data_IF_646704868764
#
_entry.id   IF_646704868764
#
_cell.length_a   1.000
_cell.length_b   1.000
_cell.length_c   1.000
_cell.angle_alpha   90.00
_cell.angle_beta   90.00
_cell.angle_gamma   90.00
#
_symmetry.space_group_name_H-M   'P 1'
#
loop_
_entity.id
_entity.type
_entity.pdbx_description
1 polymer ?
#
# COMPACT_ATOMS: atom_id res chain seq x y z
N UNK A 1 18.36 -19.28 14.53
CA UNK A 1 17.17 -19.08 13.07
C UNK A 1 17.24 -17.92 12.54
N UNK A 2 18.26 -17.55 11.47
CA UNK A 2 18.11 -16.79 10.27
C UNK A 2 16.48 -16.19 10.08
N UNK A 3 16.20 -14.83 10.80
CA UNK A 3 15.09 -14.22 10.31
C UNK A 3 14.50 -14.05 9.00
N UNK A 4 13.77 -14.64 8.59
CA UNK A 4 13.55 -14.48 6.93
C UNK A 4 12.61 -13.31 6.53
N UNK A 5 12.93 -12.26 6.34
CA UNK A 5 11.86 -11.06 6.58
C UNK A 5 11.15 -10.61 5.76
N UNK A 6 10.39 -10.07 4.99
CA UNK A 6 9.53 -9.66 4.03
C UNK A 6 10.35 -9.19 3.05
N UNK A 7 10.70 -7.91 3.29
CA UNK A 7 12.02 -6.82 2.44
C UNK A 7 13.16 -8.02 2.03
N UNK A 8 13.36 -9.20 2.72
CA UNK A 8 14.73 -9.75 2.18
C UNK A 8 13.70 -10.66 1.18
N UNK A 9 12.57 -11.33 1.33
CA UNK A 9 12.13 -12.05 0.62
C UNK A 9 12.00 -11.57 -1.15
N UNK A 10 11.15 -9.79 -0.63
CA UNK A 10 11.49 -9.17 -2.04
C UNK A 10 12.93 -9.34 -2.81
N UNK A 11 13.84 -8.24 -2.07
CA UNK A 11 15.15 -8.58 -2.41
C UNK A 11 15.94 -9.99 -2.78
N UNK A 12 15.41 -11.28 -2.69
CA UNK A 12 15.67 -12.50 -3.23
C UNK A 12 14.61 -12.67 -4.12
N UNK A 13 13.85 -11.45 -4.38
CA UNK A 13 12.64 -12.16 -5.67
C UNK A 13 11.89 -13.31 -5.28
N UNK A 14 11.47 -13.66 -4.06
CA UNK A 14 10.22 -14.58 -3.44
C UNK A 14 8.90 -14.26 -3.51
N UNK A 15 9.04 -12.26 -3.36
CA UNK A 15 7.71 -11.90 -3.36
C UNK A 15 8.06 -10.60 -5.23
N UNK A 16 6.91 -9.70 -5.17
CA UNK A 16 7.22 -8.75 -6.38
C UNK A 16 7.04 -7.69 -5.79
N UNK A 17 7.52 -6.63 -6.32
CA UNK A 17 7.73 -5.73 -5.61
C UNK A 17 6.10 -4.79 -5.96
N UNK A 18 5.69 -3.76 -5.07
CA UNK A 18 4.56 -3.62 -4.93
C UNK A 18 4.38 -1.75 -5.18
N UNK A 19 3.28 -1.46 -5.69
CA UNK A 19 2.64 -0.27 -5.73
C UNK A 19 1.52 0.13 -4.98
N UNK A 20 1.53 0.52 -3.68
CA UNK A 20 0.14 1.01 -3.05
C UNK A 20 -0.42 2.74 -3.55
N UNK A 21 -1.57 2.36 -3.73
CA UNK A 21 -2.37 3.71 -3.92
C UNK A 21 -3.46 3.42 -2.93
N UNK A 22 -3.93 4.83 -2.18
CA UNK A 22 -4.59 4.83 -1.27
C UNK A 22 -5.64 5.77 -1.52
N UNK A 23 -7.16 5.51 -1.29
CA UNK A 23 -8.43 6.12 -1.72
C UNK A 23 -8.57 7.69 -1.00
N UNK A 24 -8.25 9.13 -1.65
CA UNK A 24 -8.70 9.75 -0.71
C UNK A 24 -9.68 10.31 -0.58
N UNK A 25 -10.82 9.61 -0.83
CA UNK A 25 -12.19 9.64 0.02
C UNK A 25 -12.63 7.98 0.06
N UNK A 26 -11.65 7.52 1.33
CA UNK A 26 -12.05 5.84 1.60
C UNK A 26 -13.29 5.53 2.06
N UNK A 27 -13.65 4.98 1.99
CA UNK A 27 -14.99 4.06 3.32
C UNK A 27 -14.73 4.40 3.78
N UNK A 28 -16.24 4.83 4.42
CA UNK A 28 -16.54 5.32 6.45
C UNK A 28 -16.73 4.26 7.24
N UNK A 29 -16.28 4.12 8.27
CA UNK A 29 -16.04 2.96 8.97
C UNK A 29 -16.63 3.83 10.69
N UNK A 30 -17.24 5.27 10.51
CA UNK A 30 -17.98 6.04 11.55
C UNK A 30 -19.06 5.11 12.09
N UNK A 31 -19.04 4.89 13.10
CA UNK A 31 -20.59 4.52 13.88
C UNK A 31 -20.43 2.63 13.40
N UNK A 32 -19.62 2.70 12.75
CA UNK A 32 -19.94 0.51 12.50
C UNK A 32 -19.50 0.06 13.33
N UNK A 33 -19.99 -0.85 14.14
CA UNK A 33 -20.03 -1.73 15.25
C UNK A 33 -19.57 -2.48 15.33
N UNK A 34 -18.77 -3.32 15.99
CA UNK A 34 -17.68 -4.90 15.92
C UNK A 34 -18.43 -5.91 15.48
N UNK A 35 -18.09 -6.99 15.01
CA UNK A 35 -18.97 -7.90 15.27
C UNK A 35 -17.67 -9.34 15.18
N UNK A 36 -17.62 -10.44 15.63
CA UNK A 36 -16.61 -10.95 15.75
C UNK A 36 -15.01 -10.70 15.62
N UNK A 37 -14.69 -9.82 16.03
CA UNK A 37 -13.52 -9.31 16.23
C UNK A 37 -13.14 -8.58 14.97
N UNK A 38 -14.20 -8.20 13.89
CA UNK A 38 -13.70 -7.34 13.12
C UNK A 38 -15.46 -6.48 12.97
N UNK A 39 -15.32 -5.32 11.79
CA UNK A 39 -16.25 -4.72 11.52
C UNK A 39 -17.40 -5.34 10.86
N UNK A 40 -19.02 -4.97 11.51
CA UNK A 40 -19.91 -5.72 10.71
C UNK A 40 -20.23 -5.55 9.85
N UNK A 41 -20.56 -6.45 9.22
CA UNK A 41 -20.90 -6.70 7.49
C UNK A 41 -22.12 -5.45 7.02
N UNK A 42 -22.92 -5.58 8.59
CA UNK A 42 -24.72 -4.75 8.27
C UNK A 42 -24.02 -3.15 8.15
N UNK A 43 -23.10 -3.13 9.30
CA UNK A 43 -22.86 -1.74 9.92
C UNK A 43 -22.07 -1.15 8.52
N UNK A 44 -20.70 -1.53 7.54
CA UNK A 44 -20.16 -1.51 6.84
C UNK A 44 -21.03 -0.68 5.20
N UNK A 45 -22.21 -1.95 5.27
CA UNK A 45 -22.83 -1.98 4.26
C UNK A 45 -23.91 -0.34 4.23
N UNK A 46 -24.65 -0.19 5.59
CA UNK A 46 -24.92 0.98 5.78
C UNK A 46 -24.64 2.07 5.67
N UNK A 47 -23.50 2.19 6.20
CA UNK A 47 -22.10 3.16 6.62
C UNK A 47 -21.87 3.84 4.69
N UNK A 48 -21.95 2.99 3.89
CA UNK A 48 -21.04 3.86 2.73
C UNK A 48 -22.40 3.40 1.53
N UNK A 49 -21.86 4.22 0.57
CA UNK A 49 -22.98 4.51 -0.52
C UNK A 49 -22.45 3.67 -1.66
N UNK A 50 -22.73 2.21 -1.75
CA UNK A 50 -21.87 0.99 -2.83
C UNK A 50 -22.06 1.54 -3.83
N UNK A 51 -23.28 2.25 -4.45
CA UNK A 51 -23.32 2.47 -5.57
C UNK A 51 -21.65 3.60 -6.09
N UNK A 52 -21.74 4.46 -5.67
CA UNK A 52 -20.68 6.19 -5.12
C UNK A 52 -19.37 5.14 -5.04
N UNK A 53 -18.97 3.93 -4.33
CA UNK A 53 -17.78 3.37 -4.31
C UNK A 53 -17.34 2.55 -5.56
N UNK A 54 -18.65 1.16 -5.79
CA UNK A 54 -18.41 0.82 -7.27
C UNK A 54 -17.95 1.85 -8.39
N UNK A 55 -18.13 2.92 -8.74
CA UNK A 55 -17.66 4.16 -9.45
C UNK A 55 -16.27 4.47 -9.33
N UNK A 56 -15.79 5.00 -8.09
CA UNK A 56 -14.19 4.95 -7.55
C UNK A 56 -13.43 3.79 -7.67
N UNK A 57 -14.13 2.64 -7.48
CA UNK A 57 -13.81 1.10 -7.91
C UNK A 57 -12.41 1.40 -9.61
N UNK A 58 -13.94 1.95 -10.01
CA UNK A 58 -13.82 1.33 -11.67
C UNK A 58 -12.65 2.65 -12.18
N UNK A 59 -12.86 3.75 -11.79
CA UNK A 59 -11.89 4.98 -11.42
C UNK A 59 -10.32 4.96 -11.44
N UNK A 60 -10.26 3.74 -10.24
CA UNK A 60 -9.01 3.70 -9.78
C UNK A 60 -8.23 2.68 -10.86
N UNK A 61 -9.14 1.55 -10.88
CA UNK A 61 -8.83 0.62 -11.52
C UNK A 61 -8.36 0.79 -13.00
N UNK A 62 -8.99 2.00 -13.78
CA UNK A 62 -8.61 2.64 -14.93
C UNK A 62 -7.18 3.32 -15.06
N UNK A 63 -6.97 3.79 -13.66
CA UNK A 63 -6.33 5.21 -13.96
C UNK A 63 -4.80 3.63 -13.54
N UNK A 64 -4.55 3.07 -12.70
CA UNK A 64 -3.48 3.07 -11.74
C UNK A 64 -3.40 1.03 -12.71
N UNK A 65 -4.23 0.29 -12.52
CA UNK A 65 -4.66 -1.29 -12.94
C UNK A 65 -4.84 -1.61 -14.56
N UNK A 66 -5.13 -0.33 -15.94
CA UNK A 66 -6.19 -0.88 -16.83
C UNK A 66 -5.13 -2.07 -17.47
N UNK A 67 -6.00 -2.90 -17.52
CA UNK A 67 -5.57 -4.30 -18.45
C UNK A 67 -5.18 -5.21 -17.58
N UNK A 68 -4.95 -5.00 -16.10
CA UNK A 68 -4.43 -5.96 -15.13
C UNK A 68 -5.03 -6.99 -15.02
N UNK A 69 -5.05 -8.28 -14.59
CA UNK A 69 -5.41 -9.04 -13.61
C UNK A 69 -6.12 -8.52 -12.38
N UNK A 70 -7.33 -8.37 -11.81
CA UNK A 70 -7.38 -7.57 -10.66
C UNK A 70 -8.43 -8.75 -9.98
N UNK A 71 -7.97 -8.55 -8.39
CA UNK A 71 -9.30 -9.28 -7.70
C UNK A 71 -9.56 -7.97 -6.49
N UNK A 72 -10.85 -8.12 -6.57
CA UNK A 72 -11.14 -6.66 -5.40
C UNK A 72 -12.01 -7.88 -4.33
N UNK A 73 -11.83 -7.27 -3.50
CA UNK A 73 -12.09 -7.63 -1.80
C UNK A 73 -13.80 -6.82 -1.48
N UNK A 74 -14.90 -7.10 -1.87
CA UNK A 74 -15.90 -6.50 -1.22
C UNK A 74 -16.49 -6.93 0.01
N UNK A 75 -17.06 -6.62 0.58
CA UNK A 75 -17.99 -6.06 1.71
C UNK A 75 -18.45 -7.62 1.75
N UNK A 76 -19.66 -8.19 1.75
CA UNK A 76 -20.29 -9.07 1.43
C UNK A 76 -20.83 -9.93 -0.22
N UNK A 77 -21.57 -11.04 -0.04
CA UNK A 77 -21.61 -11.68 -1.70
C UNK A 77 -22.32 -10.45 -2.53
N UNK A 78 -23.79 -9.51 -2.12
CA UNK A 78 -24.10 -8.69 -2.81
C UNK A 78 -23.54 -7.67 -2.89
N UNK A 79 -22.41 -6.59 -2.18
CA UNK A 79 -21.80 -5.96 -3.08
C UNK A 79 -20.98 -6.64 -4.01
N UNK A 80 -20.16 -7.82 -3.70
CA UNK A 80 -19.63 -8.16 -5.10
C UNK A 80 -19.75 -8.71 -6.17
N UNK A 81 -21.43 -9.10 -6.31
CA UNK A 81 -22.02 -9.13 -7.73
C UNK A 81 -22.22 -7.67 -8.32
N UNK A 82 -22.63 -6.81 -6.99
CA UNK A 82 -23.03 -5.66 -8.10
C UNK A 82 -21.61 -5.04 -8.15
N UNK A 83 -20.24 -5.04 -7.80
CA UNK A 83 -19.22 -4.56 -8.01
C UNK A 83 -18.96 -5.14 -9.52
N UNK A 84 -19.01 -6.67 -9.79
CA UNK A 84 -18.49 -7.58 -10.69
C UNK A 84 -19.80 -6.70 -12.03
N UNK A 85 -20.84 -6.72 -11.68
CA UNK A 85 -22.15 -5.95 -12.93
C UNK A 85 -21.54 -4.38 -12.86
N UNK A 86 -21.08 -3.80 -12.30
CA UNK A 86 -20.84 -2.28 -12.72
C UNK A 86 -19.47 -2.21 -13.55
N UNK A 87 -18.51 -3.12 -13.05
CA UNK A 87 -17.47 -2.94 -13.83
C UNK A 87 -17.91 -4.13 -15.37
N UNK A 88 -18.78 -4.56 -15.69
CA UNK A 88 -19.07 -5.34 -17.10
C UNK A 88 -19.99 -3.94 -17.46
N UNK A 89 -20.77 -2.79 -16.72
CA UNK A 89 -21.43 -1.88 -17.51
C UNK A 89 -20.16 -1.16 -18.07
N UNK A 90 -18.74 -1.00 -17.46
CA UNK A 90 -17.76 0.17 -17.67
C UNK A 90 -17.31 -0.83 -19.17
N UNK A 91 -17.50 -1.80 -19.48
CA UNK A 91 -16.62 -2.61 -20.48
C UNK A 91 -15.25 -3.15 -19.98
N UNK A 92 -15.42 -3.15 -18.73
CA UNK A 92 -14.20 -4.11 -18.27
C UNK A 92 -15.19 -5.58 -17.75
N UNK A 93 -14.36 -7.15 -18.12
CA UNK A 93 -15.30 -8.21 -18.27
C UNK A 93 -14.54 -8.56 -16.86
N UNK A 94 -15.89 -8.76 -16.11
CA UNK A 94 -15.74 -8.67 -14.19
C UNK A 94 -16.01 -9.57 -14.09
N UNK A 95 -16.26 -10.89 -13.31
CA UNK A 95 -16.89 -12.10 -12.70
C UNK A 95 -17.01 -12.19 -10.85
N UNK A 96 -17.96 -12.38 -9.93
CA UNK A 96 -18.08 -12.47 -9.19
C UNK A 96 -17.20 -14.51 -8.49
N UNK A 97 -16.45 -14.82 -7.96
CA UNK A 97 -17.03 -15.85 -7.51
C UNK A 97 -16.57 -15.82 -6.19
N UNK A 98 -16.72 -17.01 -5.43
CA UNK A 98 -16.71 -17.17 -3.58
C UNK A 98 -16.92 -18.67 -3.24
N UNK A 99 -17.03 -19.25 -1.99
CA UNK A 99 -16.79 -20.67 -2.03
C UNK A 99 -18.19 -20.86 -2.89
N UNK A 100 -19.27 -20.51 -2.98
CA UNK A 100 -20.69 -21.60 -3.24
C UNK A 100 -20.87 -21.58 -4.63
N UNK A 101 -19.97 -20.72 -5.28
CA UNK A 101 -19.44 -21.35 -6.83
C UNK A 101 -19.18 -22.56 -7.12
N UNK A 102 -20.24 -23.51 -7.98
CA UNK A 102 -20.02 -24.52 -7.98
C UNK A 102 -18.54 -24.87 -8.97
N UNK A 103 -18.14 -26.14 -8.65
CA UNK A 103 -16.78 -26.81 -8.90
C UNK A 103 -16.34 -26.29 -10.30
N UNK A 104 -17.14 -26.75 -11.51
CA UNK A 104 -16.85 -26.83 -12.89
C UNK A 104 -16.88 -25.28 -13.42
N UNK A 105 -18.14 -24.35 -12.90
CA UNK A 105 -18.56 -22.66 -12.86
C UNK A 105 -16.65 -22.17 -12.68
N UNK A 106 -16.51 -22.21 -11.27
CA UNK A 106 -15.30 -21.99 -10.50
C UNK A 106 -14.08 -22.08 -11.73
N UNK A 107 -13.94 -23.67 -12.47
CA UNK A 107 -13.11 -23.84 -13.15
C UNK A 107 -13.00 -23.10 -14.49
N UNK A 108 -13.87 -22.85 -14.80
CA UNK A 108 -14.10 -21.99 -16.15
C UNK A 108 -13.92 -20.49 -15.85
N UNK A 109 -14.02 -19.90 -14.76
CA UNK A 109 -14.16 -18.33 -14.82
C UNK A 109 -12.55 -18.33 -14.52
N UNK A 110 -11.91 -19.07 -13.82
CA UNK A 110 -10.33 -19.14 -12.90
C UNK A 110 -9.89 -19.59 -14.67
N UNK A 111 -9.90 -20.23 -15.47
CA UNK A 111 -9.42 -20.19 -16.55
C UNK A 111 -9.56 -19.34 -18.12
N UNK A 112 -10.85 -18.32 -17.75
CA UNK A 112 -11.01 -17.21 -18.39
C UNK A 112 -10.35 -16.29 -17.86
N UNK A 113 -10.05 -15.99 -16.57
CA UNK A 113 -9.62 -14.90 -16.25
C UNK A 113 -7.49 -15.40 -16.31
N UNK A 114 -7.34 -16.66 -16.37
CA UNK A 114 -5.74 -16.89 -16.23
C UNK A 114 -5.47 -16.73 -18.37
N UNK A 115 -6.47 -16.66 -19.07
CA UNK A 115 -6.58 -15.99 -20.35
C UNK A 115 -6.69 -14.69 -20.32
N UNK A 116 -7.02 -14.05 -19.74
CA UNK A 116 -7.24 -12.61 -19.97
C UNK A 116 -8.73 -12.13 -20.38
N UNK A 117 -9.50 -12.74 -20.83
CA UNK A 117 -10.63 -13.16 -21.25
C UNK A 117 -11.97 -11.78 -19.86
N UNK A 118 -11.47 -12.53 -18.87
CA UNK A 118 -11.88 -12.05 -17.50
C UNK A 118 -10.64 -11.41 -17.12
N UNK A 119 -11.26 -9.82 -16.29
CA UNK A 119 -10.27 -8.84 -16.26
C UNK A 119 -10.19 -8.95 -14.59
N UNK A 120 -11.33 -8.71 -14.02
CA UNK A 120 -11.79 -8.70 -12.71
C UNK A 120 -12.28 -9.53 -11.96
N UNK A 121 -12.00 -10.09 -11.12
CA UNK A 121 -12.36 -11.25 -10.09
C UNK A 121 -12.66 -10.44 -8.67
N UNK A 122 -14.09 -10.24 -8.19
CA UNK A 122 -14.64 -9.80 -7.11
C UNK A 122 -15.29 -10.96 -5.88
N UNK A 123 -14.88 -10.98 -5.21
CA UNK A 123 -15.21 -11.75 -3.76
C UNK A 123 -15.58 -10.96 -2.81
N UNK A 124 -15.54 -11.59 -1.82
CA UNK A 124 -16.57 -11.31 0.09
C UNK A 124 -15.61 -12.05 0.67
N UNK A 125 -15.12 -13.20 0.67
CA UNK A 125 -14.56 -13.79 2.03
C UNK A 125 -13.54 -14.61 0.87
N UNK A 126 -12.12 -15.03 1.47
CA UNK A 126 -11.41 -15.61 0.62
C UNK A 126 -10.54 -16.06 2.15
N UNK A 127 -11.16 -17.15 2.53
CA UNK A 127 -10.71 -18.22 3.52
C UNK A 127 -11.00 -19.61 3.05
N UNK A 128 -11.57 -20.03 2.27
CA UNK A 128 -11.41 -21.33 2.18
C UNK A 128 -10.30 -21.80 1.54
N UNK A 129 -9.67 -22.43 2.31
CA UNK A 129 -7.67 -23.33 2.20
C UNK A 129 -8.39 -23.83 0.83
N UNK A 130 -8.16 -22.91 -0.62
CA UNK A 130 -7.92 -24.13 -1.61
C UNK A 130 -8.24 -23.08 -2.60
N UNK A 131 -8.61 -21.61 -2.65
CA UNK A 131 -8.94 -20.69 -3.99
C UNK A 131 -7.72 -20.59 -4.12
N UNK A 132 -6.68 -20.76 -5.15
CA UNK A 132 -5.17 -20.83 -5.76
C UNK A 132 -5.55 -19.97 -7.04
N UNK A 133 -5.67 -18.05 -7.03
CA UNK A 133 -5.71 -17.46 -8.32
C UNK A 133 -4.89 -17.54 -8.46
N UNK A 134 -4.24 -17.96 -9.73
CA UNK A 134 -2.97 -17.64 -10.20
C UNK A 134 -2.85 -16.06 -11.03
N UNK A 135 -1.81 -15.89 -11.38
CA UNK A 135 -1.24 -14.26 -12.27
C UNK A 135 -1.99 -13.05 -11.86
N UNK A 136 -2.66 -12.50 -10.38
CA UNK A 136 -2.79 -11.16 -10.15
C UNK A 136 -1.51 -10.29 -10.39
N UNK A 137 -2.27 -9.39 -10.57
CA UNK A 137 -1.19 -8.35 -10.95
C UNK A 137 -1.56 -6.98 -10.46
N UNK A 138 -3.17 -7.67 -9.83
CA UNK A 138 -3.60 -5.88 -8.78
C UNK A 138 -4.62 -6.74 -8.02
N UNK A 139 -5.23 -5.79 -7.11
CA UNK A 139 -5.98 -5.75 -5.54
C UNK A 139 -6.35 -5.18 -5.17
N UNK A 140 -7.83 -4.98 -5.26
CA UNK A 140 -8.27 -3.60 -4.83
C UNK A 140 -9.79 -3.93 -3.30
N UNK A 141 -9.11 -3.20 -2.59
CA UNK A 141 -9.50 -3.58 -1.21
C UNK A 141 -10.88 -2.77 -0.65
N UNK A 142 -12.26 -3.11 -1.17
CA UNK A 142 -13.24 -2.38 -0.58
C UNK A 142 -13.78 -3.26 0.26
N UNK A 143 -13.22 -3.42 1.31
CA UNK A 143 -13.50 -4.08 2.97
C UNK A 143 -12.83 -3.19 4.28
N UNK A 144 -13.33 -2.72 4.53
CA UNK A 144 -12.31 -2.30 5.96
C UNK A 144 -12.31 -3.51 6.94
N UNK A 145 -10.68 -3.44 7.95
CA UNK A 145 -10.74 -4.61 8.65
C UNK A 145 -10.01 -4.29 9.78
N UNK A 146 -10.41 -4.62 10.92
CA UNK A 146 -9.65 -4.02 12.12
C UNK A 146 -8.57 -5.68 12.26
N UNK A 147 -8.59 -6.40 11.65
CA UNK A 147 -7.41 -7.82 11.24
C UNK A 147 -6.21 -7.74 10.55
N UNK A 148 -5.11 -7.33 11.22
CA UNK A 148 -3.99 -7.42 10.19
C UNK A 148 -3.45 -8.81 9.55
N UNK A 149 -3.96 -10.00 9.82
CA UNK A 149 -4.45 -10.93 9.35
C UNK A 149 -4.89 -11.18 8.26
N UNK A 150 -6.42 -10.63 8.04
CA UNK A 150 -7.07 -10.46 6.61
C UNK A 150 -6.31 -9.50 5.84
N UNK A 151 -5.80 -8.30 6.56
CA UNK A 151 -5.57 -7.29 5.71
C UNK A 151 -3.72 -8.05 4.59
N UNK A 152 -3.09 -8.93 5.17
CA UNK A 152 -1.65 -9.31 5.02
C UNK A 152 -2.30 -10.06 4.05
N UNK A 153 -3.54 -10.96 4.13
CA UNK A 153 -4.06 -12.48 3.17
C UNK A 153 -4.54 -11.90 2.17
N UNK A 154 -5.21 -10.73 2.03
CA UNK A 154 -5.75 -10.41 0.98
C UNK A 154 -4.77 -9.35 0.38
N UNK A 155 -3.85 -8.76 0.96
CA UNK A 155 -2.37 -7.98 -0.54
C UNK A 155 -1.47 -8.99 -0.42
N UNK A 156 -1.16 -9.95 0.19
CA UNK A 156 -0.74 -10.90 0.04
C UNK A 156 -0.64 -12.26 -0.53
N UNK A 157 -1.49 -12.00 -1.90
CA UNK A 157 -2.36 -12.72 -3.18
C UNK A 157 -1.38 -12.09 -4.01
N UNK A 158 -1.53 -11.08 -4.09
CA UNK A 158 -1.14 -10.01 -5.08
C UNK A 158 0.56 -9.93 -5.45
N UNK A 159 1.63 -10.26 -4.14
CA UNK A 159 2.55 -10.19 -4.33
C UNK A 159 3.37 -11.64 -4.62
N UNK A 160 2.92 -12.40 -4.80
CA UNK A 160 3.37 -14.06 -5.27
C UNK A 160 3.94 -13.06 -6.44
N UNK A 161 5.50 -13.56 -6.96
CA UNK A 161 5.59 -13.70 -8.53
C UNK A 161 5.44 -14.37 -9.20
N UNK A 162 5.08 -13.83 -10.27
CA UNK A 162 4.71 -14.71 -11.45
C UNK A 162 5.38 -14.25 -12.89
N UNK A 163 5.87 -15.08 -14.03
CA UNK A 163 7.00 -14.11 -14.67
C UNK A 163 6.64 -12.78 -15.50
N UNK A 164 5.29 -12.56 -15.94
CA UNK A 164 5.50 -11.05 -16.46
C UNK A 164 5.51 -9.86 -15.97
N UNK A 165 5.11 -9.88 -14.76
CA UNK A 165 4.65 -9.19 -13.34
C UNK A 165 6.47 -8.21 -12.94
N UNK A 166 6.34 -6.74 -13.40
CA UNK A 166 7.08 -5.82 -13.05
C UNK A 166 6.67 -5.40 -11.47
N UNK A 167 5.68 -5.47 -11.09
CA UNK A 167 5.20 -5.22 -9.89
C UNK A 167 3.66 -5.22 -9.67
N UNK A 168 3.05 -5.63 -8.50
CA UNK A 168 2.22 -5.96 -8.02
C UNK A 168 0.96 -4.02 -7.94
N UNK A 169 0.05 -4.07 -7.88
CA UNK A 169 -0.29 -2.53 -7.84
C UNK A 169 -1.94 -3.47 -6.45
N UNK A 170 -1.91 -2.43 -5.81
CA UNK A 170 -2.36 -2.23 -4.41
C UNK A 170 -3.84 -1.02 -4.47
N UNK A 171 -4.67 -1.42 -4.43
CA UNK A 171 -5.80 -0.16 -4.51
C UNK A 171 -6.53 0.10 -3.17
N UNK A 172 -6.18 0.49 -2.37
CA UNK A 172 -6.69 0.23 -1.08
C UNK A 172 -7.70 1.44 -0.70
N UNK A 173 -9.35 1.06 -1.18
CA UNK A 173 -10.00 2.03 -1.35
C UNK A 173 -10.73 2.41 0.59
N UNK A 174 -10.05 1.68 1.56
CA UNK A 174 -10.11 1.93 2.65
C UNK A 174 -9.29 2.70 3.63
N UNK A 175 -9.11 2.39 5.21
CA UNK A 175 -8.30 3.10 5.74
C UNK A 175 -7.34 1.70 5.99
N UNK A 176 -7.39 0.71 5.64
CA UNK A 176 -6.35 -0.37 5.90
C UNK A 176 -4.71 -0.21 6.37
N UNK A 177 -4.02 0.34 5.14
CA UNK A 177 -3.18 0.63 5.18
C UNK A 177 -2.40 1.64 6.17
N UNK A 178 -3.14 2.17 6.11
CA UNK A 178 -3.05 3.56 7.43
C UNK A 178 -3.15 2.59 8.76
N UNK A 179 -3.96 2.22 9.18
CA UNK A 179 -4.26 1.01 10.43
C UNK A 179 -2.94 -0.03 10.47
N UNK A 180 -3.07 -1.06 9.72
CA UNK A 180 -2.30 -2.12 9.46
C UNK A 180 -0.35 -1.67 9.22
N UNK A 181 -0.23 -0.59 8.61
CA UNK A 181 0.99 -0.33 7.31
C UNK A 181 1.25 -0.80 6.87
N UNK A 182 2.33 -0.65 5.67
CA UNK A 182 2.71 -1.31 4.60
C UNK A 182 2.76 -2.97 4.54
N UNK A 183 2.47 -3.92 3.90
CA UNK A 183 2.83 -4.98 3.93
C UNK A 183 4.03 -5.60 4.10
N UNK A 184 5.37 -4.52 3.92
CA UNK A 184 6.59 -4.88 3.81
C UNK A 184 6.90 -4.66 5.41
N UNK A 185 6.00 -3.64 5.89
CA UNK A 185 6.54 -3.12 7.21
C UNK A 185 6.81 -4.31 8.09
N UNK A 186 8.20 -4.00 9.23
CA UNK A 186 8.91 -4.86 10.16
C UNK A 186 7.51 -5.69 10.59
N UNK A 187 7.52 -6.79 11.79
CA UNK A 187 6.51 -6.99 12.96
C UNK A 187 6.99 -7.76 13.30
N UNK A 188 7.22 -7.37 14.89
CA UNK A 188 7.49 -8.61 15.86
C UNK A 188 6.60 -9.50 16.12
N UNK A 189 6.27 -11.01 15.74
CA UNK A 189 5.34 -11.75 16.20
C UNK A 189 5.40 -12.62 17.60
N UNK A 190 4.70 -12.37 18.38
CA UNK A 190 5.05 -13.09 19.89
C UNK A 190 3.79 -13.86 19.36
N UNK A 191 4.01 -15.31 20.19
CA UNK A 191 3.03 -16.94 20.31
C UNK A 191 2.13 -16.34 21.40
N UNK A 192 2.39 -15.18 22.56
CA UNK A 192 1.31 -14.67 23.32
C UNK A 192 0.44 -14.22 22.47
N UNK A 193 -1.06 -15.25 22.75
CA UNK A 193 -2.42 -14.68 22.27
C UNK A 193 -2.64 -12.97 22.95
N UNK A 194 -3.34 -12.88 21.80
CA UNK A 194 -4.29 -11.24 21.67
C UNK A 194 -5.10 -11.52 23.33
N UNK A 195 -4.51 -10.81 24.28
CA UNK A 195 -5.21 -10.93 25.64
C UNK A 195 -6.45 -10.62 24.94
N UNK A 196 -7.41 -11.25 25.14
CA UNK A 196 -9.09 -11.43 25.47
C UNK A 196 -8.77 -10.03 26.78
N UNK A 197 -9.19 -8.58 26.17
CA UNK A 197 -9.22 -7.64 26.67
C UNK A 197 -11.42 -8.21 27.47
N UNK A 198 -11.18 -8.58 28.36
CA UNK A 198 -12.17 -8.37 28.75
C UNK A 198 -12.88 -6.91 29.45
N UNK A 199 -14.53 -6.59 29.06
CA UNK A 199 -14.91 -5.51 28.87
C UNK A 199 -14.83 -5.17 30.18
N UNK A 200 -13.82 -4.15 30.71
CA UNK A 200 -13.26 -3.37 31.66
C UNK A 200 -14.79 -2.18 31.66
N UNK A 201 -15.78 -2.66 32.29
CA UNK A 201 -16.99 -1.16 32.77
C UNK A 201 -15.95 -0.67 33.99
N UNK A 202 -15.16 0.57 33.40
CA UNK A 202 -14.08 1.57 33.88
C UNK A 202 -15.48 2.81 33.98
N UNK A 203 -16.05 2.99 35.54
CA UNK A 203 -16.82 4.68 36.05
C UNK A 203 -16.52 5.58 35.44
N UNK A 204 -16.89 6.25 34.85
CA UNK A 204 -16.51 7.87 34.95
C UNK A 204 -16.15 8.77 36.54
N UNK A 205 -14.83 9.09 36.40
CA UNK A 205 -14.38 9.96 37.32
C UNK A 205 -13.62 11.54 36.44
N UNK A 206 -13.59 12.44 37.12
CA UNK A 206 -13.05 13.24 36.61
C UNK A 206 -11.75 13.88 36.38
N UNK A 207 -11.04 14.75 35.75
CA UNK A 207 -9.81 15.05 35.92
C UNK A 207 -8.56 14.80 35.40
N UNK A 208 -8.03 15.23 34.40
CA UNK A 208 -6.49 14.32 33.60
C UNK A 208 -6.83 15.23 32.16
N UNK A 209 -6.32 16.06 31.62
CA UNK A 209 -6.04 16.97 31.06
C UNK A 209 -5.82 15.77 29.70
N UNK A 210 -6.72 15.27 28.44
CA UNK A 210 -6.08 14.48 27.45
C UNK A 210 -5.64 15.57 26.42
N UNK A 211 -4.18 15.64 26.25
CA UNK A 211 -3.37 16.35 25.14
C UNK A 211 -3.72 15.48 24.03
N UNK A 212 -4.39 16.50 23.54
CA UNK A 212 -4.67 15.71 21.52
C UNK A 212 -3.36 15.54 21.29
N UNK A 213 -2.83 14.36 21.12
CA UNK A 213 -1.44 14.23 20.08
C UNK A 213 -2.24 14.70 18.92
N UNK A 214 -1.67 15.85 17.96
CA UNK A 214 -1.65 16.17 16.78
C UNK A 214 -1.33 14.74 15.58
N UNK A 215 -2.27 13.94 15.28
CA UNK A 215 -1.76 12.90 14.45
C UNK A 215 -0.93 13.58 12.87
N UNK A 216 -0.14 14.08 13.22
CA UNK A 216 0.76 14.99 11.78
C UNK A 216 0.49 14.05 10.49
N UNK A 217 -0.37 14.92 9.94
CA UNK A 217 -0.87 14.56 8.48
C UNK A 217 0.48 14.83 7.33
N UNK A 218 1.17 13.12 6.87
CA UNK A 218 1.67 13.72 6.08
C UNK A 218 1.62 14.29 4.80
N UNK A 219 1.26 15.67 4.93
CA UNK A 219 0.90 16.53 3.50
C UNK A 219 2.27 16.58 2.76
N UNK A 220 2.64 15.25 2.08
CA UNK A 220 3.68 15.93 0.73
C UNK A 220 3.38 16.29 -0.14
N UNK A 221 3.94 17.52 -0.05
CA UNK A 221 3.65 18.26 -1.34
C UNK A 221 4.81 18.06 -2.15
N UNK A 222 4.77 17.00 -2.33
CA UNK A 222 5.86 16.63 -3.27
C UNK A 222 5.17 15.83 -4.45
N UNK A 223 5.20 16.00 -5.85
CA UNK A 223 4.34 15.30 -6.74
C UNK A 223 5.09 13.65 -6.88
N UNK A 224 4.57 12.96 -7.02
CA UNK A 224 4.16 11.48 -7.24
C UNK A 224 5.30 10.98 -8.00
N UNK A 225 6.72 11.31 -8.05
CA UNK A 225 7.42 10.39 -8.91
C UNK A 225 8.61 9.50 -8.35
N UNK A 226 8.11 8.00 -8.67
CA UNK A 226 9.24 7.34 -8.24
C UNK A 226 9.77 6.84 -6.47
N UNK A 227 9.44 5.38 -6.37
CA UNK A 227 10.03 5.09 -5.33
C UNK A 227 10.24 3.90 -6.12
N UNK A 228 11.98 4.33 -7.17
CA UNK A 228 12.78 3.15 -7.46
C UNK A 228 13.92 2.96 -6.44
N UNK A 229 14.60 1.68 -6.31
CA UNK A 229 15.12 1.12 -5.09
C UNK A 229 16.78 0.90 -6.64
N UNK A 230 17.08 2.02 -7.29
CA UNK A 230 18.49 1.49 -7.99
C UNK A 230 19.09 2.82 -8.06
N UNK A 231 18.92 3.20 -6.82
CA UNK A 231 20.54 4.13 -6.71
C UNK A 231 21.81 3.65 -5.60
N UNK A 232 22.50 3.34 -5.61
CA UNK A 232 23.87 2.49 -4.39
C UNK A 232 23.78 3.68 -3.47
N UNK A 233 23.73 3.77 -2.62
CA UNK A 233 24.06 4.32 -1.12
C UNK A 233 25.52 4.39 -1.31
N UNK A 234 26.11 5.55 -1.86
CA UNK A 234 27.11 6.32 -1.79
C UNK A 234 27.47 6.97 -0.64
N UNK A 235 28.32 6.08 0.44
CA UNK A 235 28.36 6.64 1.81
C UNK A 235 28.71 7.96 1.46
N UNK A 236 28.67 9.04 2.82
CA UNK A 236 29.08 10.35 2.69
C UNK A 236 30.19 10.48 3.85
N UNK A 237 31.39 10.18 3.09
CA UNK A 237 32.95 10.29 3.96
C UNK A 237 33.02 11.18 4.48
N UNK A 238 32.86 11.13 6.14
CA UNK A 238 33.05 12.23 7.00
C UNK A 238 34.33 12.90 7.13
N UNK A 239 34.06 14.60 6.80
CA UNK A 239 35.10 14.93 7.24
C UNK A 239 34.62 16.43 8.51
N UNK A 240 35.21 16.28 9.51
CA UNK A 240 34.65 16.84 10.31
C UNK A 240 36.20 17.57 10.34
N UNK A 241 36.51 19.18 10.39
CA UNK A 241 37.40 19.58 10.93
C UNK A 241 38.08 19.77 12.24
N UNK A 242 39.46 19.93 11.64
CA UNK A 242 40.33 19.98 12.90
C UNK A 242 41.18 21.39 12.50
N UNK A 243 40.87 22.68 12.82
CA UNK A 243 41.68 23.54 13.90
C UNK A 243 42.96 24.11 12.88
N UNK A 244 43.28 24.85 12.46
CA UNK A 244 44.30 25.75 12.56
C UNK A 244 44.21 27.26 12.50
N UNK A 245 44.50 27.82 13.55
CA UNK A 245 45.09 29.05 14.41
C UNK A 245 46.24 29.56 13.55
N UNK A 246 45.52 31.20 13.53
CA UNK A 246 46.56 32.09 12.92
C UNK A 246 47.86 32.52 13.79
N UNK A 247 48.89 32.19 12.49
CA UNK A 247 50.14 33.26 13.69
C UNK A 247 50.90 33.43 12.30
N UNK A 248 50.72 35.11 12.20
CA UNK A 248 51.52 35.62 11.63
C UNK A 248 53.00 35.86 11.13
N UNK A 249 53.02 36.29 9.58
CA UNK A 249 54.20 36.79 9.30
C UNK A 249 54.46 38.41 8.77
N UNK A 250 54.61 39.01 9.52
CA UNK A 250 55.69 40.01 8.75
C UNK A 250 56.20 40.17 7.54
N UNK A 251 55.58 41.23 7.23
CA UNK A 251 56.18 42.18 5.99
C UNK A 251 57.96 42.05 6.00
N UNK A 252 58.43 41.63 4.64
CA UNK A 252 59.58 42.19 4.34
C UNK A 252 59.45 43.01 2.53
N UNK A 253 60.57 44.11 2.08
CA UNK A 253 60.08 45.15 1.16
C UNK A 253 61.03 45.09 0.26
N UNK A 254 61.60 44.40 -1.07
CA UNK A 254 62.60 45.13 -1.69
C UNK A 254 62.03 45.12 -3.57
N UNK A 255 62.22 45.95 -3.98
CA UNK A 255 62.71 46.48 -5.73
C UNK A 255 61.81 45.34 -6.73
N UNK A 256 61.36 45.93 -7.69
CA UNK A 256 61.79 47.53 -8.97
C UNK A 256 62.67 46.54 -10.08
N UNK A 257 61.84 46.32 -10.92
CA UNK A 257 62.16 46.77 -12.53
C UNK A 257 61.15 46.38 -13.76
N UNK A 258 60.30 47.33 -13.84
CA UNK A 258 60.60 48.02 -15.25
C UNK A 258 60.74 47.18 -15.94
N UNK A 259 59.99 46.79 -17.29
CA UNK A 259 60.12 47.34 -18.88
C UNK A 259 58.94 47.40 -19.34
N UNK A 260 59.12 48.61 -19.99
CA UNK A 260 57.94 49.36 -21.08
C UNK A 260 58.52 48.60 -22.26
N UNK A 261 56.64 48.39 -23.27
CA UNK A 261 56.88 48.77 -24.65
C UNK A 261 55.32 48.67 -25.70
N UNK A 262 54.15 49.51 -25.56
CA UNK A 262 53.88 49.62 -26.27
C UNK A 262 53.90 48.53 -27.99
N UNK A 263 52.28 48.28 -27.87
CA UNK A 263 51.97 48.66 -29.16
C UNK A 263 50.58 48.50 -30.01
N UNK A 264 49.04 49.29 -29.62
CA UNK A 264 48.07 49.36 -30.15
C UNK A 264 48.34 50.28 -31.48
N UNK A 265 48.09 49.49 -32.23
CA UNK A 265 47.80 50.51 -33.96
C UNK A 265 46.16 50.66 -34.33
N UNK A 266 45.72 51.87 -33.99
CA UNK A 266 44.91 52.55 -35.02
C UNK A 266 44.87 53.86 -34.05
#
# INVERSE_FOLDING_TARGET
>A
MEKLFQQTLIKQKYLSRFRLYADPNPMSTKGVRMAQGDFSVKGLENANNLIQLSGQLIESYLEQAKGKRCLVFAINVDHSMMIAARYNQAGIPARHLDGTTPSQERQEILEQFRQGKILVLTNCQLFDEGLDIPALEAVQVAKPTKSLTKWLQMVGRVLRPTEDKDYAVILDHTKNWAIHGLPTRERIWTLDGVEDTKKTKTKRHSHGVVTEEEITVAETDTPLTHIDETVEDKTVEDETLEDQTLEDKTVEDETLEDDRSYALTN
#
